data_IF_338343929367
#
_entry.id   IF_338343929367
#
_cell.length_a   1.000
_cell.length_b   1.000
_cell.length_c   1.000
_cell.angle_alpha   90.00
_cell.angle_beta   90.00
_cell.angle_gamma   90.00
#
_symmetry.space_group_name_H-M   'P 1'
#
loop_
_entity.id
_entity.type
_entity.pdbx_description
1 polymer ?
#
# COMPACT_ATOMS: atom_id res chain seq x y z
N UNK A 1 20.72 -1.05 12.80
CA UNK A 1 21.29 -1.93 11.66
C UNK A 1 19.99 -1.65 10.63
N UNK A 2 19.69 -0.77 10.12
CA UNK A 2 18.50 -1.03 9.01
C UNK A 2 19.16 -1.77 8.30
N UNK A 3 18.26 -3.12 7.96
CA UNK A 3 18.71 -3.80 6.91
C UNK A 3 18.27 -3.35 5.24
N UNK A 4 18.80 -3.48 4.29
CA UNK A 4 18.91 -3.14 3.38
C UNK A 4 18.07 -3.13 2.75
N UNK A 5 16.94 -2.32 2.25
CA UNK A 5 15.41 -1.91 1.48
C UNK A 5 16.30 -2.41 -0.28
N UNK A 6 15.54 -2.86 -1.17
CA UNK A 6 15.52 -2.53 -2.69
C UNK A 6 15.38 -1.27 -2.70
N UNK A 7 16.36 -0.47 -2.92
CA UNK A 7 16.07 0.81 -3.44
C UNK A 7 16.43 0.96 -5.08
N UNK A 8 15.78 1.84 -5.57
CA UNK A 8 16.26 2.63 -7.31
C UNK A 8 16.12 3.95 -6.90
N UNK A 9 17.16 4.56 -7.75
CA UNK A 9 17.13 5.91 -8.28
C UNK A 9 17.90 5.97 -10.07
N UNK A 10 17.17 7.36 -10.56
CA UNK A 10 17.42 7.48 -12.02
C UNK A 10 17.43 6.51 -13.07
N UNK A 11 18.07 5.43 -13.58
CA UNK A 11 17.89 4.61 -14.41
C UNK A 11 17.48 3.19 -13.81
N UNK A 12 17.54 3.01 -12.59
CA UNK A 12 17.81 2.18 -12.03
C UNK A 12 16.45 1.71 -12.45
N UNK A 13 16.46 -0.02 -12.32
CA UNK A 13 15.45 -0.87 -12.53
C UNK A 13 15.18 -2.20 -11.55
N UNK A 14 14.13 -2.36 -10.68
CA UNK A 14 13.26 -3.39 -9.73
C UNK A 14 12.83 -4.54 -10.27
N UNK A 15 13.07 -5.69 -10.63
CA UNK A 15 12.21 -6.64 -11.10
C UNK A 15 12.20 -7.74 -9.95
N UNK A 16 10.81 -7.67 -9.62
CA UNK A 16 10.22 -8.99 -8.67
C UNK A 16 9.71 -9.85 -9.30
N UNK A 17 9.95 -11.03 -9.57
CA UNK A 17 9.19 -12.65 -10.16
C UNK A 17 9.18 -13.74 -9.50
N UNK A 18 8.24 -14.17 -9.04
CA UNK A 18 7.82 -15.65 -8.23
C UNK A 18 8.66 -15.37 -7.60
N UNK A 19 8.11 -14.19 -6.64
CA UNK A 19 8.79 -14.45 -4.72
C UNK A 19 7.97 -13.91 -3.86
N UNK A 20 8.33 -14.06 -2.64
CA UNK A 20 7.48 -13.71 -1.87
C UNK A 20 8.17 -12.83 -0.71
N UNK A 21 7.68 -11.63 -0.69
CA UNK A 21 8.11 -10.71 0.71
C UNK A 21 7.53 -10.88 1.45
N UNK A 22 8.19 -11.50 2.93
CA UNK A 22 8.00 -11.80 4.14
C UNK A 22 8.30 -10.99 5.32
N UNK A 23 8.13 -11.51 6.28
CA UNK A 23 8.81 -10.91 7.68
C UNK A 23 9.47 -11.70 8.48
N UNK A 24 9.95 -13.09 7.89
CA UNK A 24 10.21 -14.70 8.23
C UNK A 24 11.69 -14.18 8.37
N UNK A 25 12.36 -13.71 9.64
CA UNK A 25 13.69 -14.23 9.47
C UNK A 25 13.96 -15.74 8.96
N UNK A 26 14.89 -15.88 7.85
CA UNK A 26 15.18 -16.90 7.50
C UNK A 26 16.72 -17.16 8.30
N UNK A 27 17.05 -18.34 8.86
CA UNK A 27 18.22 -18.80 9.32
C UNK A 27 18.54 -19.92 8.04
N UNK A 28 19.88 -19.97 7.86
CA UNK A 28 20.37 -21.18 7.45
C UNK A 28 21.43 -21.42 8.06
N UNK A 29 20.83 -23.47 8.81
CA UNK A 29 21.43 -24.14 9.66
C UNK A 29 22.36 -24.48 8.41
N UNK A 30 23.83 -24.12 8.71
CA UNK A 30 25.01 -24.49 7.94
C UNK A 30 25.25 -25.97 8.14
N UNK A 31 25.03 -26.69 9.17
CA UNK A 31 25.75 -28.23 9.39
C UNK A 31 24.34 -28.92 9.14
N UNK A 32 23.15 -28.62 8.88
CA UNK A 32 22.24 -29.33 8.38
C UNK A 32 21.68 -29.36 6.42
N UNK A 33 21.71 -28.20 6.62
CA UNK A 33 21.53 -27.15 5.37
C UNK A 33 19.99 -26.62 5.16
N UNK A 34 19.51 -26.57 6.58
CA UNK A 34 18.33 -26.60 6.92
C UNK A 34 17.78 -25.16 6.82
N UNK A 35 16.51 -24.50 6.63
CA UNK A 35 16.13 -23.39 6.63
C UNK A 35 14.95 -22.98 7.78
N UNK A 36 15.44 -22.29 8.52
CA UNK A 36 14.68 -22.09 9.54
C UNK A 36 13.66 -20.92 9.74
N UNK A 37 12.62 -20.75 9.83
CA UNK A 37 11.78 -19.50 9.55
C UNK A 37 11.17 -18.79 11.06
N UNK A 38 11.45 -17.65 11.38
CA UNK A 38 11.05 -17.30 12.73
C UNK A 38 10.00 -16.14 12.18
N UNK A 39 9.21 -15.91 13.13
CA UNK A 39 7.89 -14.91 12.66
C UNK A 39 8.92 -13.50 13.30
N UNK A 40 9.38 -13.03 12.54
CA UNK A 40 10.13 -11.27 13.35
C UNK A 40 8.72 -10.56 13.48
N UNK A 41 8.35 -10.47 14.68
CA UNK A 41 7.00 -9.52 14.82
C UNK A 41 7.16 -8.39 14.94
N UNK A 42 8.18 -7.79 14.41
CA UNK A 42 8.39 -6.15 14.76
C UNK A 42 8.23 -5.39 13.40
N UNK A 43 8.24 -4.19 14.31
CA UNK A 43 7.12 -2.56 13.16
C UNK A 43 8.48 -2.88 12.44
N UNK A 44 7.30 -2.01 11.04
CA UNK A 44 8.72 -1.87 10.20
C UNK A 44 8.58 -0.24 9.87
N UNK A 45 9.53 0.93 10.34
CA UNK A 45 9.09 2.03 10.31
C UNK A 45 10.05 2.92 9.14
N UNK A 46 10.83 1.80 8.20
CA UNK A 46 10.53 2.10 6.46
C UNK A 46 9.74 0.71 5.51
N UNK A 47 9.74 1.60 4.20
CA UNK A 47 8.86 0.74 3.44
C UNK A 47 9.93 -0.59 3.03
N UNK A 48 9.05 -1.77 2.71
CA UNK A 48 9.72 -2.88 1.63
C UNK A 48 10.38 -2.73 0.23
N UNK A 49 9.99 -1.75 -0.25
CA UNK A 49 10.37 -1.16 -1.87
C UNK A 49 9.95 0.18 -1.62
N UNK A 50 11.42 0.70 -1.87
CA UNK A 50 11.62 2.38 -2.31
C UNK A 50 11.63 2.72 -3.38
N UNK A 51 11.61 2.90 -4.38
CA UNK A 51 11.63 3.34 -5.71
C UNK A 51 11.61 5.01 -6.26
N UNK A 52 12.50 5.26 -6.78
CA UNK A 52 12.57 6.87 -7.39
C UNK A 52 13.62 6.24 -8.68
N UNK A 53 13.37 5.44 -9.09
CA UNK A 53 13.97 4.76 -10.54
C UNK A 53 12.96 4.64 -11.41
N UNK A 54 13.21 3.86 -13.25
CA UNK A 54 12.63 4.28 -13.95
C UNK A 54 11.50 3.58 -14.23
N UNK A 55 11.85 2.17 -13.65
CA UNK A 55 10.92 1.05 -13.82
C UNK A 55 11.54 0.20 -12.95
N UNK A 56 10.04 -0.51 -12.06
CA UNK A 56 9.42 -1.63 -11.13
C UNK A 56 8.40 -2.42 -11.69
N UNK A 57 8.92 -3.60 -11.75
CA UNK A 57 7.90 -4.92 -12.34
C UNK A 57 7.70 -5.73 -11.16
N UNK A 58 6.60 -6.17 -10.48
CA UNK A 58 6.32 -6.77 -9.63
C UNK A 58 5.37 -7.80 -10.27
N UNK A 59 5.77 -9.42 -10.54
CA UNK A 59 5.03 -10.28 -11.37
C UNK A 59 4.52 -11.76 -10.62
N UNK A 60 3.37 -11.91 -10.07
CA UNK A 60 3.55 -13.02 -9.29
C UNK A 60 4.33 -13.04 -8.19
N UNK A 61 4.22 -12.14 -7.83
CA UNK A 61 4.50 -12.04 -6.08
C UNK A 61 3.84 -12.19 -4.84
N UNK A 62 3.58 -12.61 -4.35
CA UNK A 62 3.23 -12.81 -2.86
C UNK A 62 3.97 -11.58 -1.94
N UNK A 63 3.30 -10.58 -1.37
CA UNK A 63 3.29 -9.97 -0.43
C UNK A 63 2.84 -9.82 1.29
N UNK A 64 3.73 -10.92 2.15
CA UNK A 64 2.73 -11.30 3.41
C UNK A 64 2.85 -10.18 4.22
N UNK A 65 1.88 -10.41 5.08
CA UNK A 65 1.51 -9.29 6.06
C UNK A 65 2.40 -8.76 6.81
N UNK A 66 3.30 -7.40 6.53
CA UNK A 66 3.39 -6.94 7.88
C UNK A 66 3.08 -5.72 8.27
N UNK A 67 3.59 -5.15 10.03
CA UNK A 67 3.45 -4.29 10.49
C UNK A 67 4.44 -2.76 10.15
N UNK A 68 3.47 -2.67 9.41
CA UNK A 68 4.50 -0.85 8.85
C UNK A 68 3.83 0.31 9.91
N UNK A 69 4.76 1.01 10.50
CA UNK A 69 4.54 1.62 10.98
C UNK A 69 4.68 3.26 10.68
N UNK A 70 3.97 4.23 10.56
CA UNK A 70 4.28 5.75 10.00
C UNK A 70 4.59 5.23 8.38
N UNK A 71 4.31 4.58 7.95
CA UNK A 71 5.22 3.45 6.38
C UNK A 71 4.41 3.42 5.60
N UNK A 72 5.13 3.42 4.45
CA UNK A 72 4.26 2.64 3.18
C UNK A 72 5.30 1.19 3.26
N UNK A 73 4.27 -0.02 2.66
CA UNK A 73 4.86 -0.76 2.34
C UNK A 73 5.80 -1.06 1.04
N UNK A 74 5.39 -0.10 0.27
CA UNK A 74 5.72 0.26 -1.12
C UNK A 74 5.31 1.77 -1.57
N UNK A 75 6.78 2.19 -1.38
CA UNK A 75 6.51 3.89 -1.59
C UNK A 75 7.50 3.78 -3.16
N UNK A 76 6.95 4.62 -3.62
CA UNK A 76 6.91 4.84 -5.26
C UNK A 76 7.10 6.45 -5.40
N UNK A 77 8.49 7.46 -5.72
CA UNK A 77 8.59 8.51 -5.43
C UNK A 77 9.34 8.95 -6.65
N UNK A 78 8.31 8.95 -8.40
CA UNK A 78 8.96 9.63 -9.57
C UNK A 78 9.63 10.85 -9.43
N UNK A 79 11.28 10.90 -9.54
CA UNK A 79 11.77 12.09 -10.00
C UNK A 79 11.97 12.35 -11.16
N UNK A 80 11.11 12.01 -12.12
CA UNK A 80 11.79 13.22 -13.39
C UNK A 80 9.86 12.86 -13.92
N UNK A 81 8.94 13.09 -13.64
CA UNK A 81 7.90 13.05 -13.90
C UNK A 81 6.85 11.71 -14.42
N UNK A 82 5.52 11.76 -14.98
CA UNK A 82 4.85 10.65 -14.64
C UNK A 82 5.11 9.60 -16.05
N UNK A 83 5.90 10.00 -17.05
CA UNK A 83 5.91 9.26 -17.74
C UNK A 83 7.18 8.59 -17.85
N UNK A 84 8.03 9.03 -17.21
CA UNK A 84 9.37 8.97 -17.01
C UNK A 84 9.81 7.47 -15.50
N UNK A 85 9.03 7.55 -14.82
CA UNK A 85 9.07 6.25 -13.59
C UNK A 85 7.78 5.76 -14.08
N UNK A 86 7.85 4.30 -14.05
CA UNK A 86 6.71 3.27 -14.14
C UNK A 86 6.86 2.34 -13.24
N UNK A 87 5.45 2.04 -12.32
CA UNK A 87 5.32 0.48 -12.07
C UNK A 87 4.34 -0.47 -12.71
N UNK A 88 4.86 -1.17 -12.86
CA UNK A 88 3.57 -2.55 -13.30
C UNK A 88 3.38 -3.49 -12.14
N UNK A 89 2.40 -3.60 -11.85
CA UNK A 89 2.23 -4.84 -10.77
C UNK A 89 0.96 -6.20 -11.47
N UNK A 90 1.46 -7.42 -11.53
CA UNK A 90 0.69 -8.21 -12.86
C UNK A 90 0.64 -9.41 -12.00
N UNK A 91 -0.49 -10.31 -11.41
CA UNK A 91 -0.90 -11.69 -11.03
C UNK A 91 -0.28 -11.74 -9.34
N UNK A 92 -0.29 -10.66 -8.82
CA UNK A 92 0.19 -10.66 -7.57
C UNK A 92 -0.70 -10.47 -6.73
N UNK A 93 -0.47 -10.91 -5.01
CA UNK A 93 -1.44 -10.76 -3.96
C UNK A 93 -0.52 -9.76 -2.21
N UNK A 94 -1.30 -8.79 -2.02
CA UNK A 94 -0.77 -8.12 -1.23
C UNK A 94 -1.64 -8.25 -0.11
N UNK A 95 -1.34 -8.52 0.86
CA UNK A 95 -1.73 -8.54 2.18
C UNK A 95 -1.64 -7.56 3.29
N UNK A 96 -2.50 -6.77 3.72
CA UNK A 96 -2.52 -5.39 3.82
C UNK A 96 -2.70 -5.46 5.84
N UNK A 97 -2.13 -5.50 6.49
CA UNK A 97 -2.18 -5.25 7.78
C UNK A 97 -3.14 -4.21 8.08
N UNK A 98 -4.31 -4.51 9.07
CA UNK A 98 -5.04 -3.35 9.34
C UNK A 98 -4.77 -3.26 10.44
N UNK A 99 -3.94 -2.04 10.94
CA UNK A 99 -3.29 -1.53 11.92
C UNK A 99 -3.46 -0.31 12.56
N UNK A 100 -5.09 0.18 12.10
CA UNK A 100 -5.92 1.99 11.83
C UNK A 100 -4.56 2.99 11.86
N UNK A 101 -3.11 2.19 11.26
CA UNK A 101 -2.32 3.42 10.81
C UNK A 101 -3.14 4.43 9.39
N UNK A 102 -2.93 5.83 9.40
CA UNK A 102 -3.71 6.10 8.19
C UNK A 102 -2.27 6.34 7.04
N UNK A 103 -1.61 5.51 6.77
CA UNK A 103 -0.22 5.70 5.80
C UNK A 103 -0.52 4.78 4.58
N UNK A 104 -0.97 5.14 3.41
CA UNK A 104 -1.10 3.91 2.55
C UNK A 104 -0.21 2.90 2.33
N UNK A 105 -0.43 1.48 2.05
CA UNK A 105 0.22 0.48 1.71
C UNK A 105 1.32 0.70 0.91
N UNK A 106 0.66 1.38 -0.23
CA UNK A 106 1.34 1.32 -1.50
C UNK A 106 0.94 2.97 -1.81
N UNK A 107 2.07 3.77 -2.17
CA UNK A 107 2.25 4.96 -2.40
C UNK A 107 2.51 5.25 -3.42
N UNK A 108 2.32 5.90 -4.88
CA UNK A 108 2.92 5.96 -6.16
C UNK A 108 2.28 7.29 -6.10
N UNK A 109 3.52 8.34 -6.30
CA UNK A 109 3.82 9.39 -6.30
C UNK A 109 4.21 9.55 -7.57
N UNK A 110 4.49 10.70 -8.38
CA UNK A 110 5.27 11.40 -9.66
C UNK A 110 5.30 10.05 -10.63
N UNK A 111 4.36 9.26 -10.42
CA UNK A 111 4.62 7.82 -11.52
C UNK A 111 3.49 7.15 -12.23
N UNK A 112 3.52 6.52 -12.84
CA UNK A 112 2.74 5.92 -14.10
C UNK A 112 2.75 4.31 -13.01
N UNK A 113 1.66 4.24 -12.60
CA UNK A 113 1.26 2.81 -11.67
C UNK A 113 0.24 1.77 -12.58
N UNK A 114 0.69 0.70 -13.06
CA UNK A 114 -0.16 -0.51 -13.86
C UNK A 114 -0.43 -1.36 -13.27
N UNK A 115 -1.75 -1.81 -12.70
CA UNK A 115 -2.25 -3.20 -12.16
C UNK A 115 -3.09 -4.05 -12.72
N UNK A 116 -2.42 -5.19 -12.63
CA UNK A 116 -3.65 -6.22 -13.00
C UNK A 116 -3.52 -7.13 -13.09
N UNK A 117 -4.97 -7.92 -12.67
CA UNK A 117 -5.08 -9.39 -12.36
C UNK A 117 -4.55 -9.66 -10.84
N UNK A 118 -4.70 -8.42 -9.61
CA UNK A 118 -4.35 -8.54 -8.69
C UNK A 118 -4.94 -8.28 -7.44
N UNK A 119 -4.61 -9.08 -6.43
CA UNK A 119 -5.34 -8.65 -5.34
C UNK A 119 -4.63 -7.60 -4.55
N UNK A 120 -5.19 -6.78 -3.41
CA UNK A 120 -4.57 -6.17 -2.19
C UNK A 120 -5.98 -6.31 -1.23
N UNK A 121 -5.61 -7.09 -0.53
CA UNK A 121 -6.84 -7.26 0.43
C UNK A 121 -6.12 -6.80 1.91
N UNK A 122 -6.90 -6.82 2.70
CA UNK A 122 -6.71 -6.53 3.98
C UNK A 122 -6.63 -7.99 5.27
N UNK A 123 -5.77 -8.08 5.92
CA UNK A 123 -5.86 -8.98 7.04
C UNK A 123 -5.74 -8.49 8.32
N UNK A 124 -6.76 -9.05 9.12
CA UNK A 124 -6.63 -8.33 10.42
C UNK A 124 -5.49 -9.15 11.25
N UNK A 125 -4.87 -7.42 11.92
CA UNK A 125 -3.73 -7.46 12.90
C UNK A 125 -4.03 -8.43 14.28
N UNK A 126 -2.93 -8.83 14.30
CA UNK A 126 -3.44 -10.37 15.93
C UNK A 126 -3.21 -9.47 16.72
N UNK A 127 -4.01 -9.03 17.13
CA UNK A 127 -4.45 -8.50 18.62
C UNK A 127 -3.40 -8.74 19.68
N UNK A 128 -2.29 -9.48 19.75
CA UNK A 128 -1.50 -9.81 20.71
C UNK A 128 -0.58 -8.42 20.73
N UNK A 129 -0.17 -7.46 19.68
CA UNK A 129 0.31 -6.17 20.06
C UNK A 129 -0.74 -5.10 20.30
N UNK A 130 -1.79 -5.43 21.43
CA UNK A 130 -2.48 -4.34 22.19
C UNK A 130 -1.99 -3.63 23.10
N UNK A 131 -0.77 -3.38 22.87
CA UNK A 131 0.20 -2.24 23.69
C UNK A 131 -0.31 -1.37 23.14
N UNK A 132 -0.93 -0.89 22.09
CA UNK A 132 -1.29 0.70 22.15
C UNK A 132 -2.74 0.81 22.52
N UNK A 133 -3.12 0.84 23.98
CA UNK A 133 -4.07 2.21 24.43
C UNK A 133 -3.22 3.43 24.75
N UNK A 134 -4.09 4.29 23.40
CA UNK A 134 -3.57 5.37 23.61
C UNK A 134 -4.37 6.07 24.95
N UNK A 135 -3.77 5.88 26.12
CA UNK A 135 -4.61 7.05 27.22
C UNK A 135 -3.97 8.40 27.14
N UNK A 136 -4.87 9.03 25.98
CA UNK A 136 -4.97 10.29 25.32
C UNK A 136 -6.13 11.35 26.59
N UNK A 137 -5.63 12.08 27.51
CA UNK A 137 -6.05 13.09 27.89
C UNK A 137 -5.99 14.23 27.16
N UNK A 138 -6.79 14.33 26.27
CA UNK A 138 -7.18 15.94 25.90
C UNK A 138 -7.95 15.79 24.61
N UNK A 139 -8.74 17.27 24.71
CA UNK A 139 -9.69 17.50 24.07
C UNK A 139 -8.95 18.13 22.32
N UNK A 140 -9.47 17.11 21.69
CA UNK A 140 -8.70 17.87 19.92
C UNK A 140 -9.61 17.25 18.91
N UNK A 141 -9.95 17.95 17.89
CA UNK A 141 -11.26 17.71 17.14
C UNK A 141 -11.70 16.72 16.76
N UNK A 142 -12.96 15.86 16.75
CA UNK A 142 -13.20 14.72 15.93
C UNK A 142 -13.65 15.09 14.48
N UNK A 143 -12.32 15.13 13.81
CA UNK A 143 -12.36 14.95 11.87
C UNK A 143 -12.41 13.77 11.16
N UNK A 144 -13.26 13.14 11.19
CA UNK A 144 -13.45 12.12 9.77
C UNK A 144 -11.78 12.48 9.21
N UNK A 145 -11.06 12.30 8.92
CA UNK A 145 -9.82 12.34 8.36
C UNK A 145 -10.21 11.45 7.00
N UNK A 146 -10.77 11.35 6.01
CA UNK A 146 -11.56 10.55 4.87
C UNK A 146 -10.28 10.14 3.67
N UNK A 147 -9.46 11.00 4.42
CA UNK A 147 -7.59 11.35 3.29
C UNK A 147 -6.95 10.00 3.52
N UNK A 148 -7.50 8.78 3.01
CA UNK A 148 -6.39 7.67 3.37
C UNK A 148 -6.96 6.56 2.49
N UNK A 149 -6.22 5.65 2.06
CA UNK A 149 -6.41 4.53 1.06
C UNK A 149 -5.30 3.45 1.27
N UNK A 150 -5.79 2.24 1.33
CA UNK A 150 -4.44 1.31 1.48
C UNK A 150 -3.70 1.37 -0.24
N UNK A 151 -3.82 1.99 -1.27
CA UNK A 151 -3.08 2.25 -2.52
C UNK A 151 -3.69 3.84 -2.66
N UNK A 152 -2.72 4.72 -3.01
CA UNK A 152 -2.91 6.16 -3.08
C UNK A 152 -1.68 6.52 -4.52
N UNK A 153 -2.16 7.20 -5.27
CA UNK A 153 -2.24 7.89 -6.67
C UNK A 153 -1.93 9.15 -6.61
N UNK A 154 -0.83 9.94 -6.27
CA UNK A 154 -1.02 11.33 -6.05
C UNK A 154 0.04 12.27 -7.48
N UNK A 155 0.11 13.10 -7.92
CA UNK A 155 1.03 13.52 -9.39
C UNK A 155 1.31 12.29 -10.36
N UNK A 156 -0.08 11.70 -11.12
CA UNK A 156 0.50 10.51 -11.23
C UNK A 156 -0.75 9.81 -11.91
N UNK A 157 -0.61 8.81 -12.77
CA UNK A 157 -1.19 8.05 -13.36
C UNK A 157 -1.59 6.65 -12.54
N UNK A 158 -2.77 6.13 -12.72
CA UNK A 158 -2.85 5.10 -11.67
C UNK A 158 -3.62 4.19 -12.60
N UNK A 159 -3.45 2.71 -13.06
CA UNK A 159 -4.45 1.58 -14.25
C UNK A 159 -4.55 0.87 -13.41
N UNK A 160 -5.84 0.46 -12.93
CA UNK A 160 -6.07 -0.91 -12.28
C UNK A 160 -7.46 -1.82 -13.78
N UNK A 161 -6.65 -3.11 -14.15
CA UNK A 161 -7.54 -3.95 -14.86
C UNK A 161 -7.72 -5.11 -14.13
N UNK A 162 -8.67 -5.52 -13.86
CA UNK A 162 -9.00 -7.05 -13.12
C UNK A 162 -8.58 -6.79 -11.99
N UNK A 163 -8.76 -6.24 -11.26
CA UNK A 163 -8.29 -5.65 -9.94
C UNK A 163 -8.79 -5.64 -8.77
N UNK A 164 -8.86 -6.94 -7.67
CA UNK A 164 -9.83 -6.80 -6.59
C UNK A 164 -9.06 -6.54 -5.09
N UNK A 165 -9.92 -4.96 -4.25
CA UNK A 165 -9.55 -4.34 -3.51
C UNK A 165 -10.57 -4.98 -2.35
N UNK A 166 -10.09 -5.89 -1.79
CA UNK A 166 -10.71 -6.48 -0.36
C UNK A 166 -10.12 -6.03 1.09
N UNK A 167 -11.46 -6.09 2.12
CA UNK A 167 -10.89 -6.13 3.74
C UNK A 167 -10.18 -5.16 4.42
N UNK A 168 -9.81 -4.29 3.29
CA UNK A 168 -8.94 -3.08 4.14
C UNK A 168 -9.46 -1.87 5.07
N UNK A 169 -8.93 -1.48 5.81
CA UNK A 169 -9.18 -1.07 7.30
C UNK A 169 -9.16 0.38 7.12
N UNK A 170 -8.50 0.85 5.92
CA UNK A 170 -8.05 2.55 5.36
C UNK A 170 -8.80 2.70 3.99
N UNK A 171 -10.01 2.02 4.07
CA UNK A 171 -10.05 2.17 2.29
C UNK A 171 -9.73 1.59 1.16
N UNK A 172 -9.84 1.47 -0.07
CA UNK A 172 -9.24 0.91 -0.70
C UNK A 172 -8.32 1.67 -1.39
N UNK A 173 -8.80 3.05 -2.43
CA UNK A 173 -8.26 3.80 -3.15
C UNK A 173 -8.25 5.18 -3.05
N UNK A 174 -6.99 5.98 -2.93
CA UNK A 174 -7.05 7.38 -2.77
C UNK A 174 -6.46 7.83 -4.21
N UNK A 175 -6.92 8.66 -5.11
CA UNK A 175 -6.64 9.71 -5.85
C UNK A 175 -6.65 10.82 -4.95
N UNK A 176 -5.27 11.06 -5.19
CA UNK A 176 -4.49 13.02 -4.80
C UNK A 176 -4.64 13.44 -5.71
N UNK A 177 -3.66 15.40 -5.37
CA UNK A 177 -3.80 16.14 -6.16
C UNK A 177 -3.39 15.47 -7.58
N UNK A 178 -3.14 16.07 -8.71
CA UNK A 178 -2.84 15.72 -9.67
C UNK A 178 -2.98 14.24 -10.18
N UNK A 179 -3.84 13.23 -9.80
CA UNK A 179 -3.65 12.16 -10.19
C UNK A 179 -4.96 11.62 -10.83
N UNK A 180 -4.70 11.12 -11.98
CA UNK A 180 -5.76 10.41 -12.29
C UNK A 180 -5.81 9.08 -12.97
N UNK A 181 -6.70 8.35 -12.07
CA UNK A 181 -6.74 6.82 -12.13
C UNK A 181 -7.88 6.69 -13.43
N UNK A 182 -7.75 5.42 -13.95
CA UNK A 182 -8.44 4.43 -14.58
C UNK A 182 -8.84 3.31 -13.83
N UNK A 183 -9.81 2.61 -13.66
CA UNK A 183 -10.51 1.49 -13.47
C UNK A 183 -11.08 0.89 -14.93
N UNK A 184 -10.58 -0.31 -15.03
CA UNK A 184 -11.09 -1.89 -16.00
C UNK A 184 -11.33 -2.85 -16.14
N UNK A 185 -11.74 -3.33 -16.92
CA UNK A 185 -11.98 -4.53 -16.92
C UNK A 185 -12.14 -5.29 -15.37
N UNK A 186 -13.52 -5.32 -14.61
CA UNK A 186 -14.02 -5.76 -13.69
C UNK A 186 -12.87 -5.62 -12.12
N UNK A 187 -12.91 -4.35 -12.64
CA UNK A 187 -12.29 -4.07 -10.98
C UNK A 187 -13.26 -4.11 -9.70
N UNK A 188 -12.66 -4.70 -8.88
CA UNK A 188 -13.84 -5.26 -7.45
C UNK A 188 -13.37 -4.37 -6.09
N UNK A 189 -14.36 -3.93 -5.29
CA UNK A 189 -14.18 -3.52 -4.21
C UNK A 189 -15.40 -3.99 -3.30
N UNK A 190 -15.15 -4.92 -1.87
CA UNK A 190 -15.28 -5.43 -1.35
C UNK A 190 -15.12 -5.66 -0.32
N UNK A 191 -15.78 -5.04 1.27
CA UNK A 191 -15.35 -5.78 2.60
C UNK A 191 -14.85 -4.58 3.34
N UNK A 192 -14.14 -3.28 2.26
CA UNK A 192 -13.63 -2.38 2.69
C UNK A 192 -14.17 -1.57 3.83
N UNK A 193 -13.76 -0.84 4.81
CA UNK A 193 -14.48 -0.11 5.99
C UNK A 193 -13.17 0.39 6.87
N UNK A 194 -13.23 1.97 6.88
CA UNK A 194 -12.35 2.53 7.55
C UNK A 194 -12.86 2.47 8.95
N UNK A 195 -11.81 2.13 9.71
CA UNK A 195 -11.50 1.91 11.00
C UNK A 195 -11.14 3.73 12.19
N UNK A 196 -12.43 4.20 12.28
CA UNK A 196 -12.71 5.13 13.04
C UNK A 196 -13.99 6.28 12.49
N UNK A 197 -15.25 5.89 12.62
CA UNK A 197 -16.30 6.62 12.39
C UNK A 197 -16.86 6.59 13.46
N UNK A 198 -17.36 8.16 14.20
CA UNK A 198 -17.94 8.17 15.17
C UNK A 198 -19.93 7.76 14.28
N UNK A 199 -20.81 7.56 15.31
CA UNK A 199 -21.91 6.94 14.96
C UNK A 199 -22.92 7.33 14.19
N UNK A 200 -22.71 8.22 13.38
CA UNK A 200 -23.01 9.03 12.21
C UNK A 200 -22.47 8.70 10.96
N UNK A 201 -21.27 7.86 11.09
CA UNK A 201 -20.68 7.30 9.64
C UNK A 201 -20.22 6.03 9.61
N UNK A 202 -21.13 5.37 10.29
CA UNK A 202 -21.52 3.73 10.55
C UNK A 202 -21.94 2.73 9.16
N UNK A 203 -22.52 3.71 8.43
CA UNK A 203 -23.32 3.59 6.96
C UNK A 203 -22.32 3.91 5.64
N UNK A 204 -21.23 4.27 5.59
CA UNK A 204 -20.57 4.84 4.33
C UNK A 204 -19.12 4.31 4.26
N UNK A 205 -19.63 3.18 3.35
CA UNK A 205 -18.33 2.34 2.83
C UNK A 205 -18.02 3.24 1.59
N UNK A 206 -16.86 3.85 1.33
CA UNK A 206 -16.12 4.51 0.60
C UNK A 206 -15.42 3.62 0.14
N UNK A 207 -15.12 3.15 -0.82
CA UNK A 207 -13.77 2.51 -1.01
C UNK A 207 -13.18 3.34 -1.94
N UNK A 208 -13.35 4.44 -2.89
CA UNK A 208 -12.25 5.47 -3.49
C UNK A 208 -12.46 6.82 -2.49
N UNK A 209 -11.49 7.41 -2.69
CA UNK A 209 -11.51 8.73 -2.46
C UNK A 209 -10.70 9.50 -3.24
N UNK A 210 -11.17 10.89 -3.82
CA UNK A 210 -10.58 11.82 -4.84
C UNK A 210 -10.78 12.55 -4.02
N UNK A 211 -9.60 13.60 -4.68
CA UNK A 211 -9.16 14.58 -3.29
C UNK A 211 -8.26 15.39 -3.98
N UNK A 212 -8.60 16.78 -5.40
CA UNK A 212 -7.86 17.25 -6.22
C UNK A 212 -7.80 18.51 -4.66
N UNK A 213 -6.57 19.43 -4.76
CA UNK A 213 -6.40 20.62 -4.67
C UNK A 213 -5.87 21.82 -5.10
N UNK A 214 -5.27 22.94 -4.49
CA UNK A 214 -5.47 24.47 -5.41
C UNK A 214 -4.31 23.94 -6.47
N UNK A 215 -3.37 22.84 -6.68
CA UNK A 215 -2.39 22.81 -7.60
C UNK A 215 -2.79 21.64 -8.77
N UNK A 216 -3.93 20.81 -8.40
CA UNK A 216 -4.56 20.23 -9.04
C UNK A 216 -5.90 19.46 -9.08
N UNK A 217 -6.51 19.18 -10.06
CA UNK A 217 -7.52 18.07 -9.66
C UNK A 217 -7.59 16.58 -9.53
N UNK A 218 -7.96 15.56 -9.08
CA UNK A 218 -7.84 14.60 -8.92
C UNK A 218 -9.20 13.76 -9.78
N UNK A 219 -9.22 13.00 -10.39
CA UNK A 219 -9.79 12.28 -11.81
C UNK A 219 -9.83 11.12 -11.73
N UNK A 220 -10.80 10.26 -12.22
CA UNK A 220 -11.04 9.11 -11.87
C UNK A 220 -12.36 8.78 -13.25
N UNK A 221 -11.90 7.78 -13.73
CA UNK A 221 -12.62 6.87 -14.59
C UNK A 221 -12.95 5.39 -14.41
N UNK A 222 -13.89 4.82 -15.06
CA UNK A 222 -14.47 3.20 -14.87
C UNK A 222 -14.64 2.88 -16.30
N UNK A 223 -14.48 1.87 -16.46
CA UNK A 223 -15.32 1.28 -18.28
C UNK A 223 -15.13 0.06 -18.00
#
# INVERSE_FOLDING_TARGET
ITAPEPQTDNDGTIRLTKVTLSNKLLTKDYDTGGITAENNGQQKLAPFIQAKGKLIVISDVLFESLNFVRSSGIDIQGSSGVFNHQVIIERSNFQVLNTGDKSSFLNSQGSTLVAKNSNIFGIKGDSKNKNYSPKQNAVAPETCEWDTGAVNVADGVGFFESTIFRDLSQGALKVGSLGIVTLKDTVRFYGNKVTDTTEIDKGFRRNIYCAGDANGQAQLSAS
#
